data_IF_848658994864
#
_entry.id   IF_848658994864
#
_cell.length_a   1.000
_cell.length_b   1.000
_cell.length_c   1.000
_cell.angle_alpha   90.00
_cell.angle_beta   90.00
_cell.angle_gamma   90.00
#
_symmetry.space_group_name_H-M   'P 1'
#
loop_
_entity.id
_entity.type
_entity.pdbx_description
1 polymer ?
#
# COMPACT_ATOMS: atom_id res chain seq x y z
N UNK A 1 2.38 27.92 -10.93
CA UNK A 1 2.62 26.20 -10.79
C UNK A 1 3.56 25.89 -9.30
N UNK A 2 2.93 25.19 -8.87
CA UNK A 2 2.95 25.03 -7.45
C UNK A 2 4.18 23.91 -7.23
N UNK A 3 4.87 24.51 -6.66
CA UNK A 3 6.18 23.31 -5.87
C UNK A 3 5.82 22.62 -4.54
N UNK A 4 4.62 22.68 -4.19
CA UNK A 4 4.08 22.37 -2.82
C UNK A 4 2.89 21.64 -3.19
N UNK A 5 2.99 20.92 -4.26
CA UNK A 5 1.53 19.60 -4.83
C UNK A 5 1.69 19.09 -3.31
N UNK A 6 0.51 18.91 -2.80
CA UNK A 6 0.35 17.60 -1.95
C UNK A 6 0.11 16.47 -2.12
N UNK A 7 0.54 15.30 -1.56
CA UNK A 7 1.20 13.85 -1.87
C UNK A 7 -0.47 13.47 -1.91
N UNK A 8 -0.24 12.34 -2.91
CA UNK A 8 -1.14 11.40 -3.37
C UNK A 8 -1.03 10.44 -1.68
N UNK A 9 -2.35 9.84 -1.60
CA UNK A 9 -2.31 8.37 -0.44
C UNK A 9 -2.34 7.58 -1.10
N UNK A 10 -1.57 6.84 -0.98
CA UNK A 10 -1.57 5.50 -1.29
C UNK A 10 -1.74 4.63 0.43
N UNK A 11 -2.95 2.95 0.19
CA UNK A 11 -3.44 2.17 1.17
C UNK A 11 -2.93 1.00 0.84
N UNK A 12 -2.04 0.24 1.39
CA UNK A 12 -1.89 -1.26 1.01
C UNK A 12 -2.82 -2.29 2.07
N UNK A 13 -3.28 -2.76 1.81
CA UNK A 13 -4.04 -3.85 2.68
C UNK A 13 -3.84 -5.19 2.55
N UNK A 14 -3.18 -5.88 3.34
CA UNK A 14 -2.93 -7.31 3.26
C UNK A 14 -4.06 -7.98 3.38
N UNK A 15 -5.30 -7.72 3.89
CA UNK A 15 -6.37 -8.83 4.21
C UNK A 15 -7.24 -8.13 4.71
N UNK A 16 -8.67 -8.31 4.20
CA UNK A 16 -9.60 -8.04 4.75
C UNK A 16 -10.18 -9.06 5.00
N UNK A 17 -10.59 -9.64 6.41
CA UNK A 17 -11.26 -10.75 6.35
C UNK A 17 -12.88 -10.68 5.94
N UNK A 18 -13.23 -11.19 5.39
CA UNK A 18 -14.62 -11.56 4.85
C UNK A 18 -15.16 -12.55 5.51
N UNK A 19 -16.40 -12.81 5.59
CA UNK A 19 -16.71 -14.42 5.71
C UNK A 19 -16.59 -15.33 5.34
N UNK A 20 -16.28 -16.75 6.08
CA UNK A 20 -16.03 -18.03 5.05
C UNK A 20 -14.41 -18.04 4.72
N UNK A 21 -13.30 -17.76 5.70
CA UNK A 21 -12.14 -18.00 5.35
C UNK A 21 -11.41 -17.22 4.07
N UNK A 22 -12.45 -16.43 3.70
CA UNK A 22 -11.19 -15.73 2.15
C UNK A 22 -11.21 -14.38 2.75
N UNK A 23 -9.80 -13.93 2.22
CA UNK A 23 -9.04 -12.94 2.78
C UNK A 23 -9.13 -12.18 1.25
N UNK A 24 -9.23 -11.14 1.47
CA UNK A 24 -9.56 -10.08 -0.13
C UNK A 24 -7.87 -9.08 0.55
N UNK A 25 -7.43 -8.87 -0.93
CA UNK A 25 -5.91 -7.71 -0.81
C UNK A 25 -6.87 -6.38 -1.44
N UNK A 26 -6.64 -5.62 -0.70
CA UNK A 26 -6.99 -4.05 -1.55
C UNK A 26 -5.49 -3.19 -1.17
N UNK A 27 -5.56 -2.51 -2.40
CA UNK A 27 -4.72 -1.08 -2.50
C UNK A 27 -5.46 0.03 -3.28
N UNK A 28 -4.79 0.59 -2.64
CA UNK A 28 -5.61 2.31 -3.36
C UNK A 28 -4.98 3.74 -3.50
N UNK A 29 -5.46 3.91 -4.39
CA UNK A 29 -4.91 5.73 -4.28
C UNK A 29 -5.68 6.69 -4.63
N UNK A 30 -5.72 7.62 -3.50
CA UNK A 30 -6.52 8.87 -3.53
C UNK A 30 -5.66 9.80 -3.70
N UNK A 31 -6.15 11.10 -4.53
CA UNK A 31 -5.81 11.97 -4.77
C UNK A 31 -5.69 12.84 -3.42
N UNK A 32 -5.08 14.11 -3.96
CA UNK A 32 -5.48 15.31 -2.72
C UNK A 32 -6.76 15.28 -1.84
N UNK A 33 -6.92 16.12 -2.68
CA UNK A 33 -8.71 16.18 -2.89
C UNK A 33 -9.78 14.64 -2.35
N UNK A 34 -9.03 13.82 -2.22
CA UNK A 34 -9.68 12.89 -1.30
C UNK A 34 -10.32 11.41 -2.67
N UNK A 35 -10.86 12.29 -3.55
CA UNK A 35 -10.94 11.51 -4.56
C UNK A 35 -9.97 10.41 -5.08
N UNK A 36 -10.95 9.02 -5.21
CA UNK A 36 -10.29 7.68 -5.49
C UNK A 36 -9.45 7.96 -7.02
N UNK A 37 -8.31 7.49 -7.08
CA UNK A 37 -7.73 7.65 -8.41
C UNK A 37 -7.36 6.29 -9.19
N UNK A 38 -7.36 5.03 -8.08
CA UNK A 38 -7.24 4.23 -8.71
C UNK A 38 -7.00 2.91 -7.44
N UNK A 39 -7.39 1.35 -7.86
CA UNK A 39 -7.61 0.57 -7.06
C UNK A 39 -7.85 -0.81 -7.56
N UNK A 40 -6.98 -1.59 -6.81
CA UNK A 40 -7.06 -2.77 -6.78
C UNK A 40 -7.51 -4.16 -5.66
N UNK A 41 -9.00 -4.64 -6.08
CA UNK A 41 -9.21 -5.78 -5.18
C UNK A 41 -9.05 -7.11 -5.73
N UNK A 42 -8.57 -8.18 -4.81
CA UNK A 42 -8.25 -9.56 -5.21
C UNK A 42 -8.20 -10.20 -3.64
N UNK A 43 -9.22 -11.41 -4.41
CA UNK A 43 -9.89 -12.34 -3.25
C UNK A 43 -8.68 -13.26 -3.40
N UNK A 44 -8.05 -13.20 -2.12
CA UNK A 44 -6.80 -14.33 -2.08
C UNK A 44 -6.85 -15.43 -1.07
N UNK A 45 -6.15 -16.38 -0.91
CA UNK A 45 -6.21 -17.90 -0.16
C UNK A 45 -5.31 -17.06 1.49
N UNK A 46 -5.98 -17.29 2.29
CA UNK A 46 -5.67 -16.99 3.67
C UNK A 46 -3.94 -17.39 3.79
N UNK A 47 -3.33 -16.21 3.41
CA UNK A 47 -1.92 -15.80 3.49
C UNK A 47 -1.41 -14.35 3.84
N UNK A 48 -1.49 -14.21 5.01
CA UNK A 48 -1.02 -13.12 5.34
C UNK A 48 0.38 -13.11 5.71
N UNK A 49 1.23 -13.08 4.79
CA UNK A 49 2.43 -13.07 5.38
C UNK A 49 3.02 -11.73 4.32
N UNK A 50 3.96 -11.27 4.99
CA UNK A 50 4.84 -9.98 4.89
C UNK A 50 5.01 -10.14 3.13
N UNK A 51 5.28 -11.48 2.35
CA UNK A 51 5.65 -11.08 0.94
C UNK A 51 4.44 -10.72 0.47
N UNK A 52 2.98 -10.90 1.03
CA UNK A 52 1.82 -10.63 0.40
C UNK A 52 1.57 -9.56 0.42
N UNK A 53 2.00 -8.54 1.49
CA UNK A 53 2.08 -6.78 1.45
C UNK A 53 2.86 -6.32 0.64
N UNK A 54 4.02 -7.11 0.57
CA UNK A 54 5.20 -6.15 -0.18
C UNK A 54 4.52 -6.41 -1.33
N UNK A 55 4.12 -7.51 -1.90
CA UNK A 55 3.66 -7.47 -3.24
C UNK A 55 2.53 -6.82 -3.51
N UNK A 56 1.66 -6.26 -2.63
CA UNK A 56 0.51 -5.30 -2.65
C UNK A 56 1.40 -3.94 -2.49
N UNK A 57 1.76 -3.39 -2.31
CA UNK A 57 2.88 -2.00 -1.76
C UNK A 57 3.62 -2.01 -3.72
N UNK A 58 4.72 -3.25 -4.49
CA UNK A 58 5.18 -2.93 -5.53
C UNK A 58 3.77 -2.57 -6.50
N UNK A 59 2.80 -3.55 -6.36
CA UNK A 59 2.00 -3.14 -7.73
C UNK A 59 1.04 -1.51 -7.67
N UNK A 60 0.97 -0.89 -6.11
CA UNK A 60 0.43 -0.01 -5.93
C UNK A 60 1.47 1.22 -6.30
N UNK A 61 2.63 0.95 -6.38
CA UNK A 61 3.76 2.13 -6.63
C UNK A 61 4.00 1.90 -8.00
N UNK A 62 4.05 0.53 -8.69
CA UNK A 62 3.92 0.38 -10.13
C UNK A 62 2.70 1.30 -10.64
N UNK A 63 1.77 1.28 -9.89
CA UNK A 63 0.47 1.70 -10.60
C UNK A 63 0.59 3.58 -10.51
N UNK A 64 0.72 4.03 -9.68
CA UNK A 64 1.50 5.12 -9.08
C UNK A 64 2.74 6.22 -9.96
N UNK A 65 3.48 5.01 -9.97
CA UNK A 65 4.46 5.30 -11.53
C UNK A 65 3.54 5.68 -12.60
N UNK A 66 3.06 4.67 -13.17
CA UNK A 66 2.33 4.67 -14.63
C UNK A 66 1.88 6.00 -14.71
N UNK A 67 0.54 6.20 -13.63
CA UNK A 67 -0.35 7.33 -13.36
C UNK A 67 0.48 9.16 -13.48
N UNK A 68 2.09 9.36 -13.53
CA UNK A 68 2.62 9.87 -13.08
C UNK A 68 2.75 10.71 -11.99
N UNK A 69 2.32 9.56 -10.90
CA UNK A 69 2.34 10.60 -9.49
C UNK A 69 3.91 10.48 -8.83
N UNK A 70 4.19 11.57 -8.62
CA UNK A 70 5.26 12.05 -7.98
C UNK A 70 5.90 12.54 -6.78
N UNK A 71 4.84 12.45 -6.14
CA UNK A 71 4.50 12.76 -4.56
C UNK A 71 3.71 11.71 -4.31
N UNK A 72 3.70 10.87 -2.81
CA UNK A 72 2.70 10.25 -2.69
C UNK A 72 3.11 9.91 -0.92
N UNK A 73 1.98 9.49 0.11
CA UNK A 73 2.06 8.97 1.28
C UNK A 73 1.37 7.36 1.03
N UNK A 74 2.17 6.71 1.57
CA UNK A 74 1.74 5.13 1.90
C UNK A 74 1.43 5.05 2.81
N UNK A 75 0.07 4.36 3.77
CA UNK A 75 -0.62 4.26 4.34
C UNK A 75 -0.52 2.46 4.83
N UNK A 76 0.30 1.71 5.42
CA UNK A 76 0.31 0.62 5.61
C UNK A 76 -0.25 0.06 7.70
N UNK A 77 -0.78 -1.18 7.10
CA UNK A 77 -1.99 -1.93 7.93
C UNK A 77 -0.47 -2.56 9.07
N UNK A 78 0.36 -3.03 8.25
CA UNK A 78 1.56 -3.81 9.40
C UNK A 78 2.69 -2.54 9.12
N UNK A 79 3.10 -3.00 10.66
CA UNK A 79 4.25 -1.93 11.55
C UNK A 79 4.96 -2.48 11.15
N UNK A 80 5.56 -3.93 10.86
CA UNK A 80 6.55 -4.90 10.75
C UNK A 80 7.54 -4.61 9.22
N UNK A 81 5.89 -4.23 8.49
CA UNK A 81 6.67 -3.55 6.85
C UNK A 81 6.92 -2.30 6.88
N UNK A 82 6.53 -1.32 7.85
CA UNK A 82 6.93 -0.18 7.71
C UNK A 82 8.28 -0.16 8.65
N UNK A 83 8.41 -0.61 9.40
CA UNK A 83 9.64 -0.44 10.12
C UNK A 83 10.98 -1.16 9.47
N UNK A 84 10.77 -1.86 8.59
CA UNK A 84 11.34 -2.56 7.88
C UNK A 84 11.63 -1.43 6.76
N UNK A 85 10.96 -0.97 5.66
CA UNK A 85 11.02 0.22 4.87
C UNK A 85 11.62 1.57 5.49
N UNK A 86 11.14 1.49 6.53
CA UNK A 86 12.02 3.01 7.23
C UNK A 86 13.41 2.40 7.85
N UNK A 87 14.17 1.28 7.57
CA UNK A 87 15.30 0.98 8.24
C UNK A 87 15.54 0.74 9.67
N UNK A 88 14.17 0.98 10.52
CA UNK A 88 14.32 0.44 11.67
C UNK A 88 14.31 -0.75 12.42
N UNK A 89 14.36 -1.63 11.16
CA UNK A 89 14.62 -3.36 11.44
C UNK A 89 14.76 -3.69 10.10
N UNK A 90 15.99 -4.81 10.66
CA UNK A 90 16.82 -5.46 9.56
C UNK A 90 15.77 -6.12 8.47
N UNK A 91 15.95 -6.50 7.09
CA UNK A 91 15.09 -7.75 6.19
C UNK A 91 16.49 -8.81 6.52
N UNK A 92 16.04 -9.92 7.33
CA UNK A 92 17.14 -11.24 7.11
C UNK A 92 16.89 -12.24 6.36
N UNK A 93 15.48 -12.37 6.11
CA UNK A 93 14.60 -13.35 5.12
C UNK A 93 14.77 -13.11 3.43
N UNK A 94 15.75 -14.24 2.93
CA UNK A 94 16.01 -14.16 1.67
C UNK A 94 15.52 -13.18 0.84
N UNK A 95 13.90 -13.58 0.88
CA UNK A 95 13.15 -13.95 -0.39
C UNK A 95 12.33 -12.35 -0.09
N UNK A 96 12.36 -12.09 1.58
CA UNK A 96 12.08 -10.69 1.46
C UNK A 96 12.64 -9.78 1.07
N UNK A 97 13.83 -9.77 1.47
CA UNK A 97 14.86 -8.76 1.17
C UNK A 97 14.84 -8.42 -0.24
N UNK A 98 14.58 -10.08 -1.29
CA UNK A 98 14.83 -9.39 -2.61
C UNK A 98 13.53 -8.50 -2.99
N UNK A 99 12.41 -8.58 -2.29
CA UNK A 99 11.27 -7.53 -2.40
C UNK A 99 11.08 -6.35 -1.86
N UNK A 100 11.98 -6.43 -0.86
CA UNK A 100 12.37 -5.20 0.23
C UNK A 100 12.65 -4.56 -1.12
N UNK A 101 14.49 -4.84 -1.30
CA UNK A 101 15.30 -4.24 -2.46
C UNK A 101 14.41 -3.33 -3.50
N UNK A 102 13.39 -4.61 -4.29
CA UNK A 102 12.55 -3.93 -5.26
C UNK A 102 11.59 -2.84 -5.40
N UNK A 103 11.23 -2.82 -4.10
CA UNK A 103 10.50 -1.30 -3.36
C UNK A 103 11.45 -0.24 -3.24
N UNK A 104 12.63 -0.02 -2.70
CA UNK A 104 13.40 0.65 -2.69
C UNK A 104 14.34 1.34 -4.29
N UNK A 105 14.04 0.59 -5.35
CA UNK A 105 14.48 0.42 -6.52
C UNK A 105 13.29 1.59 -7.45
N UNK A 106 12.03 1.47 -6.93
CA UNK A 106 10.76 1.85 -7.33
C UNK A 106 10.29 3.21 -6.49
N UNK A 107 11.23 3.62 -5.32
CA UNK A 107 11.13 4.86 -4.95
C UNK A 107 11.55 5.87 -5.49
N UNK A 108 12.93 5.18 -6.18
CA UNK A 108 13.84 6.81 -6.47
C UNK A 108 12.91 7.40 -7.83
N UNK A 109 11.93 6.67 -8.31
CA UNK A 109 10.36 7.77 -9.35
C UNK A 109 9.67 8.73 -8.35
N UNK A 110 9.99 8.33 -7.11
CA UNK A 110 8.87 9.42 -6.09
C UNK A 110 10.21 10.88 -5.88
N UNK A 111 9.47 12.15 -6.42
CA UNK A 111 9.84 12.72 -5.26
C UNK A 111 9.72 13.05 -3.54
N UNK A 112 8.83 12.46 -3.89
CA UNK A 112 8.27 12.53 -2.20
C UNK A 112 7.84 11.09 -2.02
N UNK A 113 8.26 10.09 -0.94
CA UNK A 113 7.41 9.11 -0.57
C UNK A 113 7.68 9.06 1.08
N UNK A 114 6.32 9.06 1.49
CA UNK A 114 6.73 8.17 2.82
C UNK A 114 6.12 7.64 3.18
N UNK A 115 6.01 7.14 4.46
CA UNK A 115 5.15 5.33 4.34
C UNK A 115 4.75 5.45 6.43
N UNK A 116 3.71 5.27 6.94
CA UNK A 116 2.71 5.76 8.15
C UNK A 116 2.33 4.05 7.89
N UNK A 117 1.97 3.94 9.36
CA UNK A 117 1.53 2.99 9.87
C UNK A 117 0.25 3.18 10.67
N UNK A 118 -0.91 2.94 9.98
CA UNK A 118 -2.61 2.77 10.49
C UNK A 118 -2.75 1.41 11.20
N UNK A 119 -3.48 1.93 12.18
CA UNK A 119 -4.24 0.65 12.79
C UNK A 119 -5.21 0.73 12.17
N UNK A 120 -5.67 -1.18 12.32
CA UNK A 120 -7.00 -1.42 12.06
C UNK A 120 -8.14 -0.91 12.43
N UNK A 121 -7.75 -0.60 13.26
CA UNK A 121 -9.23 0.80 13.51
C UNK A 121 -9.67 1.91 12.98
N UNK A 122 -8.46 2.29 12.36
CA UNK A 122 -8.81 3.19 11.52
C UNK A 122 -8.77 2.91 9.84
N UNK A 123 -9.02 1.46 9.59
CA UNK A 123 -9.32 1.48 8.39
C UNK A 123 -10.70 1.14 7.89
N UNK A 124 -11.11 2.15 8.35
CA UNK A 124 -12.67 2.29 8.18
C UNK A 124 -12.98 2.78 6.07
N UNK A 125 -11.65 3.16 5.80
CA UNK A 125 -11.68 3.56 4.17
C UNK A 125 -11.15 2.40 3.22
N UNK A 126 -11.03 0.99 3.96
CA UNK A 126 -11.01 -0.10 3.19
C UNK A 126 -12.28 -0.58 2.85
N UNK A 127 -13.35 -0.43 4.46
CA UNK A 127 -14.46 -1.13 4.39
C UNK A 127 -15.21 -0.10 3.52
N UNK A 128 -14.92 1.21 3.13
CA UNK A 128 -15.75 2.18 2.56
C UNK A 128 -15.18 1.51 0.88
N UNK A 129 -13.87 1.46 0.84
CA UNK A 129 -13.99 1.01 -0.80
C UNK A 129 -14.39 -0.70 -0.93
N UNK A 130 -14.52 -1.56 0.05
CA UNK A 130 -15.12 -2.99 -0.18
C UNK A 130 -16.77 -2.67 -0.43
N UNK A 131 -16.98 -1.87 -0.19
CA UNK A 131 -18.74 -1.43 -0.03
C UNK A 131 -18.78 -0.51 -1.51
N UNK A 132 -17.80 0.26 -1.81
CA UNK A 132 -17.72 0.94 -3.11
C UNK A 132 -17.97 0.22 -4.45
N UNK A 133 -17.24 -1.16 -3.86
CA UNK A 133 -16.86 -2.27 -5.07
C UNK A 133 -17.81 -3.50 -5.07
N UNK A 134 -18.44 -3.52 -3.76
CA UNK A 134 -19.34 -4.33 -4.16
C UNK A 134 -21.01 -3.68 -4.22
N UNK A 135 -21.08 -2.34 -4.30
CA UNK A 135 -22.28 -1.86 -4.72
C UNK A 135 -22.03 -0.95 -6.30
#
# INVERSE_FOLDING_TARGET
MSKYLEPFIGYADGAIHSMQNLSSAVWAIFAPSGKLVSFQWICVNRSTNNIAEYSRLIELLSNAISLGIHRIIIRLESQLVRLQLTNFYTVRNPTIHRIFLRVHLLEIYFDYIQYQHISRDFNTLTDSLVNYVLN
#
